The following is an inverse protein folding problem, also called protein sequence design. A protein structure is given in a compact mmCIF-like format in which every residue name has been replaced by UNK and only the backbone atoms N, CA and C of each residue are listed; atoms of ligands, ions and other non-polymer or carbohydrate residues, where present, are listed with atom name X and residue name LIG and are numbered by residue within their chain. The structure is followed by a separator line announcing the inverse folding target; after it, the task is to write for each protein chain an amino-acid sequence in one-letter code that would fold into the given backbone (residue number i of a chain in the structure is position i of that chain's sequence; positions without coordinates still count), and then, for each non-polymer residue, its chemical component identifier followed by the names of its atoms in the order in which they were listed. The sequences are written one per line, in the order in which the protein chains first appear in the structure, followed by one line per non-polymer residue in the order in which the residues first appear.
data_IF_183721696449
#
_entry.id   IF_183721696449
#
_cell.length_a   1.000
_cell.length_b   1.000
_cell.length_c   1.000
_cell.angle_alpha   90.00
_cell.angle_beta   90.00
_cell.angle_gamma   90.00
#
_symmetry.space_group_name_H-M   'P 1'
#
loop_
_entity.id
_entity.type
_entity.pdbx_description
1 polymer ?
#
# COMPACT_ATOMS: atom_id res chain seq x y z
N UNK A 1 -37.51 29.80 -0.61
CA UNK A 1 -36.71 29.02 -1.20
C UNK A 1 -36.14 27.74 -1.71
N UNK A 2 -36.06 27.96 -2.80
CA UNK A 2 -36.00 26.96 -4.19
C UNK A 2 -34.92 25.83 -3.46
N UNK A 3 -35.40 24.95 -3.28
CA UNK A 3 -34.06 23.88 -3.03
C UNK A 3 -33.59 23.06 -4.41
N UNK A 4 -32.35 23.35 -4.75
CA UNK A 4 -31.60 23.37 -6.13
C UNK A 4 -31.43 21.42 -5.83
N UNK A 5 -32.17 20.90 -6.01
CA UNK A 5 -32.03 19.22 -5.40
C UNK A 5 -31.24 19.15 -7.08
N UNK A 6 -30.05 19.09 -7.45
CA UNK A 6 -29.18 18.96 -8.42
C UNK A 6 -29.19 17.24 -8.53
N UNK A 7 -30.19 16.67 -9.08
CA UNK A 7 -30.41 15.15 -9.20
C UNK A 7 -29.25 14.78 -10.16
N UNK A 8 -28.36 13.79 -9.45
CA UNK A 8 -27.54 12.92 -9.55
C UNK A 8 -27.72 11.68 -11.09
N UNK A 9 -26.72 12.26 -11.97
CA UNK A 9 -27.00 10.89 -13.17
C UNK A 9 -27.46 9.47 -12.80
N UNK A 10 -28.32 8.54 -13.61
CA UNK A 10 -28.53 7.83 -13.04
C UNK A 10 -27.04 7.14 -13.56
N UNK A 11 -26.65 5.90 -12.54
CA UNK A 11 -25.78 5.41 -12.40
C UNK A 11 -25.49 4.48 -13.93
N UNK A 12 -24.67 4.55 -14.68
CA UNK A 12 -24.61 3.61 -15.62
C UNK A 12 -25.18 2.19 -15.79
N UNK A 13 -25.38 1.43 -16.66
CA UNK A 13 -25.65 -0.25 -17.40
C UNK A 13 -24.58 -0.99 -16.45
N UNK A 14 -24.77 -2.21 -15.73
CA UNK A 14 -23.73 -3.40 -15.33
C UNK A 14 -22.67 -3.41 -16.66
N UNK A 15 -21.24 -3.55 -16.37
CA UNK A 15 -20.64 -4.59 -17.44
C UNK A 15 -20.28 -5.94 -16.94
N UNK A 16 -21.02 -6.47 -18.26
CA UNK A 16 -20.83 -7.94 -17.95
C UNK A 16 -19.69 -8.24 -18.27
N UNK A 17 -19.21 -7.61 -18.38
CA UNK A 17 -17.62 -8.55 -18.53
C UNK A 17 -16.24 -8.27 -17.25
N UNK A 18 -16.66 -7.58 -16.25
CA UNK A 18 -16.70 -7.45 -15.25
C UNK A 18 -16.52 -8.43 -14.31
N UNK A 19 -16.00 -9.49 -13.23
CA UNK A 19 -16.25 -10.57 -12.61
C UNK A 19 -15.45 -10.23 -10.92
N UNK A 20 -16.52 -10.38 -10.15
CA UNK A 20 -16.16 -10.74 -8.83
C UNK A 20 -15.63 -10.94 -8.26
N UNK A 21 -14.30 -10.06 -7.74
CA UNK A 21 -12.95 -10.74 -7.18
C UNK A 21 -13.47 -11.43 -5.78
N UNK A 22 -12.73 -12.17 -5.43
CA UNK A 22 -12.80 -12.71 -4.09
C UNK A 22 -11.40 -13.13 -3.86
N UNK A 23 -10.55 -12.52 -2.98
CA UNK A 23 -8.86 -12.80 -2.13
C UNK A 23 -9.33 -13.80 -0.91
N UNK A 24 -9.42 -15.12 -0.82
CA UNK A 24 -9.13 -15.66 0.64
C UNK A 24 -7.59 -15.62 1.00
N UNK A 25 -7.23 -14.50 1.31
CA UNK A 25 -5.82 -14.60 1.83
C UNK A 25 -4.85 -15.49 2.56
N UNK A 26 -5.73 -16.23 3.20
CA UNK A 26 -5.16 -17.46 4.09
C UNK A 26 -5.15 -19.05 3.20
N UNK A 27 -6.11 -18.79 2.04
CA UNK A 27 -6.11 -20.19 1.34
C UNK A 27 -5.69 -20.25 -0.10
N UNK A 28 -5.97 -18.68 -0.69
CA UNK A 28 -5.69 -18.43 -2.08
C UNK A 28 -4.50 -18.35 -2.71
N UNK A 29 -3.71 -19.50 -2.85
CA UNK A 29 -2.51 -19.56 -3.83
C UNK A 29 -1.94 -18.73 -5.06
N UNK A 30 -2.83 -18.34 -5.28
CA UNK A 30 -2.81 -17.51 -6.41
C UNK A 30 -2.69 -15.52 -6.38
N UNK A 31 -2.85 -15.26 -4.78
CA UNK A 31 -2.21 -14.30 -4.48
C UNK A 31 -0.74 -13.81 -4.51
N UNK A 32 -0.46 -12.69 -5.42
CA UNK A 32 1.18 -12.71 -5.21
C UNK A 32 1.32 -11.73 -3.61
N UNK A 33 2.48 -13.05 -2.99
CA UNK A 33 3.29 -12.30 -1.49
C UNK A 33 4.24 -11.11 -2.33
N UNK A 34 4.52 -9.78 -1.88
CA UNK A 34 5.59 -9.14 -2.25
C UNK A 34 6.79 -8.82 -0.99
N UNK A 35 7.67 -9.44 -0.88
CA UNK A 35 8.74 -8.95 0.28
C UNK A 35 9.34 -8.03 -0.29
N UNK A 36 9.06 -6.47 0.35
CA UNK A 36 9.65 -5.30 -0.01
C UNK A 36 10.33 -4.71 1.70
N UNK A 37 11.63 -3.98 1.66
CA UNK A 37 11.89 -3.30 2.90
C UNK A 37 11.76 -3.80 4.62
N UNK A 38 11.71 -5.21 4.04
CA UNK A 38 11.53 -5.87 5.69
C UNK A 38 9.83 -6.61 5.61
N UNK A 39 9.30 -5.92 4.97
CA UNK A 39 7.88 -5.96 5.01
C UNK A 39 7.32 -7.14 4.06
N UNK A 40 5.90 -7.18 3.95
CA UNK A 40 5.43 -8.27 3.39
C UNK A 40 4.07 -7.66 2.67
N UNK A 41 3.91 -8.16 1.62
CA UNK A 41 2.82 -7.00 1.06
C UNK A 41 1.97 -8.12 0.20
N UNK A 42 0.48 -8.32 0.23
CA UNK A 42 -0.02 -9.46 -0.41
C UNK A 42 -1.36 -8.87 -1.13
N UNK A 43 -1.18 -8.57 -2.60
CA UNK A 43 -2.03 -7.97 -3.52
C UNK A 43 -3.66 -9.21 -3.43
N UNK A 44 -4.54 -7.86 -2.96
CA UNK A 44 -5.76 -8.94 -3.09
C UNK A 44 -6.87 -8.42 -3.67
N UNK A 45 -6.42 -7.00 -4.18
CA UNK A 45 -7.42 -6.09 -5.42
C UNK A 45 -6.48 -5.50 -5.94
N UNK A 46 -6.41 -5.86 -7.22
CA UNK A 46 -6.15 -5.00 -8.32
C UNK A 46 -6.36 -3.93 -9.12
N UNK A 47 -5.47 -3.00 -9.74
CA UNK A 47 -6.18 -1.87 -10.89
C UNK A 47 -6.97 -2.54 -11.81
N UNK A 48 -6.79 -4.10 -12.10
CA UNK A 48 -7.29 -4.72 -13.30
C UNK A 48 -8.75 -5.19 -13.00
N UNK A 49 -9.21 -5.49 -11.49
CA UNK A 49 -9.77 -6.00 -10.49
C UNK A 49 -11.31 -4.56 -10.32
N UNK A 50 -10.46 -3.20 -10.53
CA UNK A 50 -10.98 -2.29 -10.14
C UNK A 50 -11.19 -1.28 -11.85
N UNK A 51 -11.12 -1.63 -12.81
CA UNK A 51 -10.66 -0.88 -13.63
C UNK A 51 -10.07 0.84 -13.77
N UNK A 52 -9.17 0.41 -13.14
CA UNK A 52 -8.26 1.54 -12.45
C UNK A 52 -8.39 2.21 -11.21
N UNK A 53 -9.53 2.15 -10.53
CA UNK A 53 -10.29 3.28 -9.89
C UNK A 53 -9.47 2.96 -8.38
N UNK A 54 -8.92 2.10 -7.83
CA UNK A 54 -7.82 1.42 -6.84
C UNK A 54 -7.43 0.18 -6.33
N UNK A 55 -6.38 0.08 -5.98
CA UNK A 55 -6.22 -1.49 -5.25
C UNK A 55 -6.18 -1.94 -3.96
N UNK A 56 -6.18 -3.10 -3.75
CA UNK A 56 -6.15 -3.04 -1.75
C UNK A 56 -5.18 -4.15 -1.99
N UNK A 57 -4.65 -4.07 -0.70
CA UNK A 57 -3.00 -4.50 -0.10
C UNK A 57 -2.99 -5.05 1.07
N UNK A 58 -3.04 -6.65 1.20
CA UNK A 58 -2.93 -6.27 2.91
C UNK A 58 -1.23 -6.55 3.01
N UNK A 59 -1.04 -5.60 4.16
CA UNK A 59 0.14 -5.61 4.44
C UNK A 59 0.89 -6.28 6.02
N UNK A 60 1.78 -6.53 5.96
CA UNK A 60 2.82 -7.70 7.18
C UNK A 60 3.53 -7.04 7.54
N UNK A 61 3.70 -6.10 8.92
CA UNK A 61 4.81 -5.10 9.03
C UNK A 61 5.19 -5.37 10.48
N UNK A 62 6.63 -6.37 10.32
CA UNK A 62 7.39 -6.71 11.49
C UNK A 62 7.85 -5.49 12.35
N UNK A 63 8.18 -5.92 13.67
CA UNK A 63 9.21 -5.03 14.04
C UNK A 63 9.98 -4.31 13.81
N UNK A 64 10.47 -3.09 13.09
CA UNK A 64 11.63 -2.33 12.71
C UNK A 64 10.92 -1.60 11.07
N UNK A 65 10.13 -2.78 10.75
CA UNK A 65 9.36 -2.28 8.77
C UNK A 65 8.43 -1.10 8.81
N UNK A 66 8.78 -0.76 7.75
CA UNK A 66 7.70 0.17 7.00
C UNK A 66 8.59 1.01 6.19
N UNK A 67 8.45 1.67 5.02
CA UNK A 67 8.61 2.54 3.78
C UNK A 67 9.46 3.67 4.53
N UNK A 68 11.00 4.25 3.79
CA UNK A 68 11.10 5.25 4.11
C UNK A 68 10.42 6.51 3.87
N UNK A 69 10.72 8.01 3.78
CA UNK A 69 10.12 8.49 3.88
C UNK A 69 9.85 9.08 2.42
N UNK A 70 8.48 9.49 1.67
CA UNK A 70 7.55 9.56 0.64
C UNK A 70 6.78 10.33 0.29
N UNK A 71 6.45 10.59 -0.85
CA UNK A 71 4.99 10.94 -1.60
C UNK A 71 4.61 10.44 -2.65
N UNK A 72 3.40 9.91 -3.15
CA UNK A 72 2.66 9.43 -4.35
C UNK A 72 1.24 10.39 -4.59
N UNK A 73 0.84 10.29 -5.71
CA UNK A 73 -0.01 11.55 -6.30
C UNK A 73 -1.12 10.58 -6.94
N UNK A 74 -1.31 9.89 -5.65
CA UNK A 74 -2.64 9.50 -5.19
C UNK A 74 -2.92 9.37 -3.76
N UNK A 75 -4.15 9.03 -3.69
CA UNK A 75 -4.95 8.55 -2.28
C UNK A 75 -4.44 7.19 -1.71
N UNK A 76 -4.15 7.35 -0.12
CA UNK A 76 -4.06 6.47 0.45
C UNK A 76 -4.59 6.28 2.13
N UNK A 77 -5.10 5.06 1.83
CA UNK A 77 -5.94 4.88 3.12
C UNK A 77 -5.34 3.64 3.73
N UNK A 78 -4.96 3.75 5.01
CA UNK A 78 -4.52 2.78 5.86
C UNK A 78 -6.09 2.46 6.64
N UNK A 79 -6.16 1.40 6.86
CA UNK A 79 -7.05 0.62 7.72
C UNK A 79 -6.21 -0.53 8.39
N UNK A 80 -6.09 0.08 9.99
CA UNK A 80 -5.15 -0.75 10.73
C UNK A 80 -5.96 -2.24 11.27
N UNK A 81 -5.45 -3.25 11.35
CA UNK A 81 -6.37 -4.54 11.77
C UNK A 81 -5.57 -5.36 12.73
N UNK A 82 -4.68 -4.97 12.98
CA UNK A 82 -3.52 -5.80 14.39
C UNK A 82 -2.22 -5.05 14.54
N UNK A 83 -2.82 -4.92 15.69
CA UNK A 83 -0.98 -3.64 15.98
C UNK A 83 -1.17 -2.25 16.35
N UNK A 84 0.14 -1.37 15.54
CA UNK A 84 0.28 -0.40 16.26
C UNK A 84 1.69 0.31 15.29
N UNK A 85 1.39 1.25 14.37
CA UNK A 85 2.49 1.77 13.69
C UNK A 85 2.88 3.29 14.38
N UNK A 86 3.96 3.99 14.03
CA UNK A 86 4.23 4.98 14.41
C UNK A 86 3.99 5.80 12.79
N UNK A 87 3.23 6.58 12.57
CA UNK A 87 2.63 7.21 11.24
C UNK A 87 3.36 8.71 11.37
N UNK A 88 4.24 9.24 10.32
CA UNK A 88 4.85 10.42 10.54
C UNK A 88 4.65 11.17 8.85
N UNK A 89 3.25 12.42 9.18
CA UNK A 89 2.76 13.17 8.36
C UNK A 89 3.25 14.80 8.58
N UNK A 90 3.51 14.80 7.15
CA UNK A 90 4.38 16.18 7.58
C UNK A 90 5.16 16.88 8.44
N UNK A 91 5.83 15.68 8.71
CA UNK A 91 7.15 15.82 10.06
C UNK A 91 6.22 15.97 11.47
N UNK A 92 4.85 15.59 11.43
CA UNK A 92 4.41 15.23 12.84
C UNK A 92 4.02 13.75 12.86
N UNK A 93 4.41 13.04 13.85
CA UNK A 93 4.24 11.82 14.44
C UNK A 93 3.12 11.30 14.92
N UNK A 94 2.25 10.39 14.98
CA UNK A 94 0.99 9.56 15.89
C UNK A 94 1.20 8.55 15.63
N UNK A 95 0.71 8.33 16.51
CA UNK A 95 0.59 6.51 17.01
C UNK A 95 -0.69 5.94 16.62
N UNK A 96 -1.29 5.03 15.62
CA UNK A 96 -2.15 4.51 14.81
C UNK A 96 -2.24 2.91 15.27
N UNK A 97 -3.52 3.08 15.55
CA UNK A 97 -3.83 1.75 16.61
C UNK A 97 -4.97 0.22 15.44
N UNK A 98 -5.16 -0.89 15.95
CA UNK A 98 -5.95 -1.59 15.58
C UNK A 98 -7.62 -1.05 15.15
N UNK A 99 -8.04 -1.10 14.41
CA UNK A 99 -9.15 -0.48 14.45
C UNK A 99 -9.16 1.10 14.47
N UNK A 100 -8.01 2.02 13.92
CA UNK A 100 -8.09 3.47 13.08
C UNK A 100 -8.25 2.95 11.69
N UNK A 101 -8.34 4.07 11.62
CA UNK A 101 -8.46 4.37 9.57
C UNK A 101 -7.55 6.07 9.24
N UNK A 102 -6.69 5.76 8.37
CA UNK A 102 -6.05 7.09 8.30
C UNK A 102 -6.07 7.39 6.76
N UNK A 103 -6.32 8.12 6.13
CA UNK A 103 -6.14 8.69 4.83
C UNK A 103 -5.05 9.95 5.03
N UNK A 104 -3.95 9.26 3.76
CA UNK A 104 -2.64 10.41 3.32
C UNK A 104 -3.14 10.63 1.78
N UNK A 105 -3.56 12.04 1.92
CA UNK A 105 -3.87 12.70 0.79
C UNK A 105 -2.74 12.90 -0.40
N UNK A 106 -3.33 12.68 -1.60
CA UNK A 106 -2.15 13.11 -2.99
C UNK A 106 -0.81 14.10 -2.15
N UNK A 107 0.31 13.76 -2.72
CA UNK A 107 1.00 14.74 -2.67
C UNK A 107 1.68 14.64 -1.36
N UNK A 108 1.28 14.27 -0.23
CA UNK A 108 1.67 14.72 1.28
C UNK A 108 2.62 14.19 1.90
N UNK A 109 4.01 14.29 2.16
CA UNK A 109 4.81 13.61 2.73
C UNK A 109 4.79 12.98 3.86
N UNK A 110 4.39 11.72 3.75
CA UNK A 110 4.94 10.89 5.10
C UNK A 110 5.33 9.70 5.08
N UNK A 111 5.34 8.67 5.75
CA UNK A 111 5.87 7.51 6.27
C UNK A 111 5.32 6.83 7.49
N UNK A 112 5.42 5.58 7.56
CA UNK A 112 4.81 5.27 8.68
C UNK A 112 6.01 3.79 9.29
N UNK A 113 5.71 3.59 10.46
CA UNK A 113 7.32 2.78 10.91
C UNK A 113 6.55 1.71 12.58
N UNK A 114 6.65 0.67 12.06
CA UNK A 114 6.58 -0.60 13.63
C UNK A 114 7.61 -0.11 14.47
N UNK A 115 7.14 0.60 15.08
CA UNK A 115 8.31 0.59 16.80
C UNK A 115 7.64 0.01 18.00
N UNK A 116 6.91 -0.86 17.97
CA UNK A 116 6.49 -1.84 18.98
C UNK A 116 7.24 -3.10 18.68
N UNK A 117 7.30 -4.17 19.57
CA UNK A 117 7.76 -5.76 19.27
C UNK A 117 6.98 -6.30 19.00
N UNK A 118 5.70 -6.21 18.31
CA UNK A 118 4.72 -7.21 17.61
C UNK A 118 4.22 -7.14 16.09
N UNK A 119 3.98 -7.50 15.44
CA UNK A 119 4.04 -7.42 13.94
C UNK A 119 2.58 -6.59 13.83
N UNK A 120 2.58 -5.84 12.64
CA UNK A 120 1.75 -4.93 12.38
C UNK A 120 0.90 -5.70 11.15
N UNK A 121 -0.52 -5.42 11.37
CA UNK A 121 -1.37 -6.05 10.03
C UNK A 121 -2.68 -4.46 9.41
N UNK A 122 -2.31 -4.49 8.47
CA UNK A 122 -2.66 -3.32 7.91
C UNK A 122 -3.21 -3.59 6.74
N UNK A 123 -4.75 -2.52 5.70
CA UNK A 123 -5.41 -2.63 4.64
C UNK A 123 -4.74 -1.84 3.75
N UNK A 124 -4.01 -1.69 2.99
CA UNK A 124 -3.70 -0.65 2.00
C UNK A 124 -4.19 -0.38 1.17
N UNK A 125 -5.28 0.78 0.77
CA UNK A 125 -6.11 1.26 -0.55
C UNK A 125 -5.23 2.54 -1.42
N UNK A 126 -5.29 2.21 -2.01
CA UNK A 126 -4.53 3.43 -3.05
C UNK A 126 -5.52 3.52 -4.28
N UNK A 127 -5.77 5.20 -4.31
CA UNK A 127 -6.71 5.36 -5.59
C UNK A 127 -6.19 6.76 -6.08
N UNK A 128 -6.26 6.64 -7.25
CA UNK A 128 -6.17 5.08 -8.31
C UNK A 128 -5.39 4.62 -8.23
N UNK A 129 -5.88 2.71 -8.87
CA UNK A 129 -5.10 1.91 -9.05
C UNK A 129 -3.29 2.32 -9.18
N UNK A 130 -2.38 1.45 -9.10
CA UNK A 130 -1.09 1.50 -9.47
C UNK A 130 -0.27 1.37 -9.20
N UNK A 131 0.06 1.68 -7.24
CA UNK A 131 0.92 1.09 -6.25
C UNK A 131 1.16 -0.62 -6.34
N UNK A 132 0.75 -1.07 -6.63
CA UNK A 132 0.60 -2.81 -6.52
C UNK A 132 1.56 -3.15 -7.72
N UNK A 133 1.44 -2.38 -8.57
CA UNK A 133 2.48 -2.91 -9.56
C UNK A 133 3.82 -1.90 -9.19
N UNK A 134 4.15 -1.22 -9.12
CA UNK A 134 4.84 -1.03 -8.34
C UNK A 134 6.09 -1.74 -7.36
N UNK A 135 5.15 -2.18 -6.33
CA UNK A 135 5.34 -3.55 -5.32
C UNK A 135 5.95 -4.61 -5.91
N UNK A 136 4.95 -4.97 -7.10
CA UNK A 136 5.25 -6.15 -8.28
C UNK A 136 6.70 -5.66 -9.02
N UNK A 137 6.73 -4.63 -9.24
CA UNK A 137 8.55 -4.86 -10.01
C UNK A 137 9.46 -4.61 -9.27
N UNK A 138 9.40 -3.73 -7.82
CA UNK A 138 10.74 -3.30 -6.91
C UNK A 138 10.74 -4.67 -6.07
N UNK A 139 9.65 -5.38 -5.57
CA UNK A 139 10.34 -6.53 -4.60
C UNK A 139 10.14 -7.37 -5.15
N UNK A 140 10.34 -8.50 -4.20
CA UNK A 140 10.88 -10.02 -4.23
C UNK A 140 9.68 -10.64 -3.64
N UNK A 141 9.07 -12.02 -4.67
CA UNK A 141 8.40 -12.64 -4.68
C UNK A 141 8.39 -13.56 -3.31
N UNK A 142 7.46 -13.85 -2.49
CA UNK A 142 7.62 -14.48 -1.00
C UNK A 142 6.35 -15.55 -1.14
N UNK A 143 6.85 -16.44 -0.09
CA UNK A 143 5.77 -17.59 -0.37
C UNK A 143 4.54 -17.39 0.60
N UNK A 144 4.75 -16.48 1.42
CA UNK A 144 3.03 -16.59 2.28
C UNK A 144 2.75 -14.80 2.90
N UNK A 145 2.12 -14.80 3.21
CA UNK A 145 1.76 -12.94 3.63
C UNK A 145 2.71 -12.44 5.07
N UNK A 146 3.64 -13.55 5.60
CA UNK A 146 4.13 -13.36 6.72
C UNK A 146 5.61 -13.91 6.31
N UNK A 147 5.67 -14.38 5.41
CA UNK A 147 7.42 -14.79 4.36
C UNK A 147 7.88 -13.56 4.88
N UNK A 148 8.65 -13.00 5.25
CA UNK A 148 9.81 -12.05 5.29
C UNK A 148 10.61 -12.13 4.22
N UNK A 149 10.85 -10.78 3.37
CA UNK A 149 11.98 -11.28 2.17
C UNK A 149 13.13 -11.49 2.65
N UNK A 150 14.22 -12.11 1.49
CA UNK A 150 15.22 -12.44 1.82
C UNK A 150 16.27 -11.08 2.12
N UNK A 151 17.37 -11.58 2.93
CA UNK A 151 18.07 -10.54 3.56
C UNK A 151 19.23 -10.27 2.51
N UNK A 152 19.12 -8.65 2.05
CA UNK A 152 20.19 -8.40 1.02
C UNK A 152 21.59 -8.11 1.58
N UNK A 153 22.69 -8.24 0.83
CA UNK A 153 24.25 -8.20 1.59
C UNK A 153 24.31 -6.28 1.21
N UNK A 154 25.02 -5.28 1.63
CA UNK A 154 25.27 -4.45 0.91
C UNK A 154 25.48 -4.20 -0.75
N UNK A 155 26.10 -4.78 -1.58
CA UNK A 155 25.62 -4.73 -2.90
C UNK A 155 24.71 -4.62 -3.42
N UNK A 156 24.04 -5.74 -2.93
CA UNK A 156 22.09 -5.91 -3.45
C UNK A 156 21.31 -4.86 -3.03
N UNK A 157 21.33 -4.39 -1.41
CA UNK A 157 20.56 -3.86 -1.01
C UNK A 157 21.49 -2.29 -1.64
N UNK A 158 22.30 -1.84 -2.24
CA UNK A 158 22.73 -0.67 -3.39
C UNK A 158 21.96 -0.54 -4.47
N UNK A 159 21.90 -1.74 -5.03
CA UNK A 159 21.05 -2.09 -6.72
C UNK A 159 19.65 -1.99 -6.82
N UNK A 160 18.76 -2.35 -4.75
CA UNK A 160 17.99 -2.38 -4.68
C UNK A 160 17.29 -0.59 -4.48
N UNK A 161 18.36 -0.09 -3.77
CA UNK A 161 18.04 1.19 -3.53
C UNK A 161 17.64 2.33 -4.64
N UNK A 162 18.51 1.57 -5.68
CA UNK A 162 19.12 2.32 -7.27
C UNK A 162 17.64 2.16 -8.15
N UNK A 163 17.05 0.95 -8.07
CA UNK A 163 16.04 -0.04 -9.15
C UNK A 163 14.84 1.16 -8.91
N UNK A 164 14.78 1.20 -6.58
CA UNK A 164 13.60 2.10 -6.64
C UNK A 164 13.76 3.54 -6.95
N UNK A 165 14.76 3.66 -6.68
CA UNK A 165 14.59 5.21 -7.00
C UNK A 165 14.59 5.69 -8.79
N UNK A 166 14.83 4.85 -9.74
CA UNK A 166 14.84 4.87 -10.98
C UNK A 166 13.30 4.52 -11.27
N UNK A 167 12.48 3.57 -11.00
CA UNK A 167 11.24 3.44 -10.94
C UNK A 167 9.46 4.02 -10.48
N UNK A 168 10.93 4.74 -9.16
CA UNK A 168 9.42 5.70 -8.12
C UNK A 168 9.10 6.61 -9.10
N UNK A 169 9.14 7.34 -10.31
CA UNK A 169 8.47 8.27 -10.59
C UNK A 169 7.68 7.45 -12.25
N UNK A 170 7.89 6.49 -12.66
CA UNK A 170 6.90 5.70 -13.35
C UNK A 170 5.65 5.50 -12.70
N UNK A 171 5.69 5.29 -11.16
CA UNK A 171 4.48 4.85 -10.35
C UNK A 171 3.90 6.17 -9.58
N UNK A 172 4.48 7.49 -9.95
CA UNK A 172 4.15 8.37 -9.38
C UNK A 172 4.22 8.41 -7.88
N UNK A 173 5.46 8.48 -7.24
CA UNK A 173 6.05 8.22 -6.12
C UNK A 173 7.11 8.75 -6.40
N UNK A 174 7.85 9.63 -5.34
CA UNK A 174 8.84 10.04 -4.77
C UNK A 174 9.63 9.56 -3.74
N UNK A 175 10.82 9.54 -3.42
CA UNK A 175 11.39 8.93 -2.04
C UNK A 175 12.01 10.11 -1.76
N UNK A 176 12.02 10.78 -0.52
CA UNK A 176 12.37 12.00 0.38
C UNK A 176 13.50 11.36 1.47
N UNK A 177 14.68 12.60 1.29
CA UNK A 177 15.38 12.53 2.46
C UNK A 177 14.86 12.30 3.96
N UNK A 178 15.45 11.58 4.53
CA UNK A 178 15.34 11.54 5.95
C UNK A 178 15.66 12.78 6.17
N UNK A 179 14.59 13.92 7.55
CA UNK A 179 14.89 15.18 7.55
C UNK A 179 15.68 14.87 9.34
#
# INVERSE_FOLDING_TARGET
MATNTTAYPAPPSDDLKRKLTIAQINKDQSLRHIGLVGDTYTITVTGDDTAGRFSVIDMHIPPGGGPPPHRHDFEETFILLEGEVEATFRGKKSIIRAGDTVNIPANAPHRFHNVSSQPTRLLCICSPAGQENFFIEVGTPVATRTTPPPKLNEKQQAEFIQKVKALAPKYRTELLREA
#
